data_IF_134746194438
#
_entry.id   IF_134746194438
#
_cell.length_a   1.000
_cell.length_b   1.000
_cell.length_c   1.000
_cell.angle_alpha   90.00
_cell.angle_beta   90.00
_cell.angle_gamma   90.00
#
_symmetry.space_group_name_H-M   'P 1'
#
loop_
_entity.id
_entity.type
_entity.pdbx_description
1 polymer ?
#
# COMPACT_ATOMS: atom_id res chain seq x y z
N UNK A 1 20.91 -24.62 14.02
CA UNK A 1 20.01 -24.15 15.02
C UNK A 1 19.03 -24.38 13.38
N UNK A 2 18.21 -24.82 13.30
CA UNK A 2 17.24 -24.40 11.75
C UNK A 2 16.76 -23.13 12.12
N UNK A 3 17.17 -21.95 10.65
CA UNK A 3 16.43 -20.96 10.90
C UNK A 3 14.83 -21.61 10.37
N UNK A 4 13.68 -20.62 10.71
CA UNK A 4 12.47 -20.86 10.57
C UNK A 4 12.44 -20.00 9.35
N UNK A 5 11.35 -20.42 8.29
CA UNK A 5 10.72 -19.75 7.01
C UNK A 5 9.89 -18.68 7.18
N UNK A 6 9.24 -19.19 8.06
CA UNK A 6 8.10 -17.77 8.36
C UNK A 6 8.20 -17.67 9.88
N UNK A 7 7.81 -15.94 10.10
CA UNK A 7 7.80 -15.62 11.58
C UNK A 7 6.04 -14.87 11.68
N UNK A 8 5.47 -15.57 13.11
CA UNK A 8 4.29 -15.00 13.10
C UNK A 8 4.49 -13.44 13.64
N UNK A 9 3.82 -12.80 13.43
CA UNK A 9 3.49 -11.35 13.88
C UNK A 9 4.18 -10.91 15.44
N UNK A 10 3.24 -11.98 16.33
CA UNK A 10 3.36 -11.43 17.75
C UNK A 10 5.29 -12.17 17.87
N UNK A 11 5.21 -13.12 17.43
CA UNK A 11 7.31 -13.44 17.50
C UNK A 11 8.03 -12.41 16.67
N UNK A 12 7.51 -12.24 15.69
CA UNK A 12 8.47 -10.92 15.64
C UNK A 12 8.15 -9.05 16.51
N UNK A 13 7.08 -8.78 17.05
CA UNK A 13 6.62 -8.19 18.01
C UNK A 13 7.47 -8.22 18.94
N UNK A 14 7.62 -9.59 19.70
CA UNK A 14 8.57 -9.80 20.69
C UNK A 14 9.88 -10.04 20.31
N UNK A 15 10.56 -9.85 19.17
CA UNK A 15 11.73 -10.08 19.16
C UNK A 15 12.20 -8.47 18.62
N UNK A 16 11.18 -7.81 17.99
CA UNK A 16 12.11 -6.19 18.00
C UNK A 16 11.24 -5.50 19.38
N UNK A 17 10.91 -5.67 20.29
CA UNK A 17 10.57 -5.01 21.28
C UNK A 17 9.59 -4.01 20.82
N UNK A 18 8.52 -4.29 20.05
CA UNK A 18 7.11 -3.69 19.41
C UNK A 18 6.20 -3.98 19.21
N UNK A 19 5.00 -3.41 19.54
CA UNK A 19 3.45 -4.11 20.01
C UNK A 19 2.83 -4.84 18.28
N UNK A 20 2.44 -5.60 17.78
CA UNK A 20 1.24 -6.53 16.98
C UNK A 20 1.03 -5.06 15.88
N UNK A 21 0.29 -4.52 16.40
CA UNK A 21 0.34 -3.07 15.89
C UNK A 21 0.77 -2.41 15.31
N UNK A 22 2.34 -1.97 15.73
CA UNK A 22 3.07 -1.09 14.94
C UNK A 22 3.85 -2.10 14.07
N UNK A 23 4.31 -3.63 14.28
CA UNK A 23 4.61 -4.29 13.14
C UNK A 23 3.65 -4.31 11.45
N UNK A 24 1.91 -4.40 11.82
CA UNK A 24 0.90 -3.97 10.89
C UNK A 24 1.15 -2.84 10.34
N UNK A 25 1.35 -1.71 11.18
CA UNK A 25 1.08 -0.58 10.53
C UNK A 25 2.60 -0.58 9.81
N UNK A 26 3.78 -0.99 9.82
CA UNK A 26 5.36 -1.09 9.66
C UNK A 26 4.85 -1.75 8.07
N UNK A 27 4.31 -2.86 8.00
CA UNK A 27 4.03 -3.50 6.87
C UNK A 27 2.93 -3.56 6.29
N UNK A 28 1.96 -2.73 6.10
CA UNK A 28 1.32 -1.42 5.28
C UNK A 28 2.47 -0.15 4.58
N UNK A 29 2.63 0.01 5.83
CA UNK A 29 3.47 1.56 4.99
C UNK A 29 5.10 1.30 3.97
N UNK A 30 5.41 -0.10 4.43
CA UNK A 30 6.76 -0.27 3.98
C UNK A 30 6.28 -1.67 2.93
N UNK A 31 5.23 -1.96 2.54
CA UNK A 31 4.97 -3.09 1.43
C UNK A 31 5.49 -4.68 1.86
N UNK A 32 5.14 -4.86 3.27
CA UNK A 32 5.68 -6.19 3.61
C UNK A 32 5.01 -7.20 2.91
N UNK A 33 5.37 -8.38 3.00
CA UNK A 33 4.45 -9.46 2.49
C UNK A 33 3.76 -9.94 3.76
N UNK A 34 3.10 -9.42 4.20
CA UNK A 34 2.19 -10.01 5.21
C UNK A 34 0.88 -10.61 4.48
N UNK A 35 1.32 -12.14 5.42
CA UNK A 35 0.96 -13.82 4.56
C UNK A 35 -0.28 -14.16 5.94
N UNK A 36 -1.29 -15.21 5.12
CA UNK A 36 -1.82 -16.05 5.99
C UNK A 36 -1.89 -17.53 5.32
N UNK A 37 -1.98 -18.33 5.65
CA UNK A 37 -2.79 -19.46 5.21
C UNK A 37 -4.08 -19.48 5.06
N UNK A 38 -4.16 -20.42 3.28
CA UNK A 38 -5.25 -20.74 2.67
C UNK A 38 -5.50 -22.10 2.25
N UNK A 39 -6.56 -22.33 2.28
CA UNK A 39 -6.86 -23.83 1.59
C UNK A 39 -8.19 -23.60 0.98
N UNK A 40 -8.27 -23.65 0.04
CA UNK A 40 -9.61 -23.17 -1.30
C UNK A 40 -9.39 -23.10 -2.41
N UNK A 41 -10.60 -22.29 -3.24
CA UNK A 41 -10.43 -22.27 -4.47
C UNK A 41 -9.80 -20.71 -4.36
N UNK A 42 -9.12 -20.03 -5.68
CA UNK A 42 -8.37 -18.91 -5.47
C UNK A 42 -8.44 -18.85 -7.16
N UNK A 43 -9.56 -17.35 -7.25
CA UNK A 43 -9.66 -17.30 -8.83
C UNK A 43 -9.09 -15.85 -9.27
N UNK A 44 -8.41 -15.48 -10.42
CA UNK A 44 -8.25 -14.61 -10.55
C UNK A 44 -9.60 -13.95 -11.36
N UNK A 45 -9.42 -12.06 -11.55
CA UNK A 45 -10.75 -11.58 -11.90
C UNK A 45 -11.36 -11.72 -13.59
N UNK A 46 -10.13 -12.69 -14.07
CA UNK A 46 -10.29 -13.22 -15.64
C UNK A 46 -11.30 -14.28 -15.26
N UNK A 47 -11.21 -15.02 -14.28
CA UNK A 47 -12.01 -16.58 -14.34
C UNK A 47 -13.72 -16.34 -13.56
N UNK A 48 -13.93 -14.83 -14.03
CA UNK A 48 -15.43 -14.66 -12.93
C UNK A 48 -16.19 -15.54 -13.03
N UNK A 49 -16.54 -16.17 -14.63
CA UNK A 49 -17.49 -17.65 -14.57
C UNK A 49 -17.22 -18.49 -13.59
N UNK A 50 -16.41 -18.55 -13.47
CA UNK A 50 -15.73 -20.02 -12.67
C UNK A 50 -16.15 -19.51 -10.97
N UNK A 51 -16.11 -18.39 -10.90
CA UNK A 51 -16.59 -17.80 -9.23
C UNK A 51 -17.97 -18.45 -9.03
N UNK A 52 -18.38 -18.63 -7.52
CA UNK A 52 -19.93 -19.03 -6.62
C UNK A 52 -20.76 -18.33 -7.56
N UNK A 53 -20.50 -17.07 -8.07
CA UNK A 53 -21.85 -16.17 -8.25
C UNK A 53 -21.47 -16.08 -10.24
N UNK A 54 -20.95 -16.02 -10.46
CA UNK A 54 -20.57 -16.42 -11.91
C UNK A 54 -21.21 -17.25 -13.20
N UNK A 55 -21.58 -17.98 -12.37
CA UNK A 55 -23.01 -18.59 -13.23
C UNK A 55 -24.49 -18.91 -12.80
N UNK A 56 -24.86 -17.49 -11.75
CA UNK A 56 -26.01 -17.13 -10.95
C UNK A 56 -26.99 -17.54 -12.22
N UNK A 57 -26.65 -16.67 -13.91
CA UNK A 57 -28.24 -16.47 -14.52
C UNK A 57 -28.38 -17.90 -14.93
N UNK A 58 -27.47 -18.57 -15.63
CA UNK A 58 -27.50 -20.19 -16.39
C UNK A 58 -27.85 -21.17 -15.13
N UNK A 59 -27.66 -20.83 -13.45
CA UNK A 59 -28.35 -21.77 -12.47
C UNK A 59 -29.63 -21.36 -12.23
N UNK A 60 -30.23 -19.73 -12.03
CA UNK A 60 -31.60 -19.50 -12.45
C UNK A 60 -32.63 -19.91 -13.57
N UNK A 61 -31.75 -19.87 -14.63
CA UNK A 61 -32.52 -20.35 -15.92
C UNK A 61 -32.70 -21.79 -15.76
N UNK A 62 -32.00 -22.26 -15.14
CA UNK A 62 -32.06 -24.08 -14.84
C UNK A 62 -33.30 -24.63 -13.64
N UNK A 63 -33.11 -23.64 -12.94
CA UNK A 63 -34.12 -23.50 -11.90
C UNK A 63 -35.39 -23.67 -12.68
N UNK A 64 -35.70 -22.30 -13.62
CA UNK A 64 -37.28 -21.95 -14.07
C UNK A 64 -37.30 -22.81 -15.08
N UNK A 65 -36.56 -23.11 -16.02
CA UNK A 65 -36.83 -24.38 -17.06
C UNK A 65 -37.27 -25.43 -16.56
N UNK A 66 -36.88 -25.92 -15.32
CA UNK A 66 -37.25 -27.18 -14.76
C UNK A 66 -38.56 -26.96 -13.83
N UNK A 67 -39.06 -26.03 -13.77
CA UNK A 67 -40.56 -25.52 -12.76
C UNK A 67 -41.43 -25.90 -13.89
N UNK A 68 -40.63 -24.89 -15.04
CA UNK A 68 -42.17 -24.87 -16.36
C UNK A 68 -41.87 -26.21 -16.33
N UNK A 69 -41.04 -27.17 -16.94
CA UNK A 69 -41.15 -28.62 -17.38
C UNK A 69 -42.09 -29.18 -16.81
N UNK A 70 -42.19 -29.28 -14.71
CA UNK A 70 -42.62 -29.66 -14.26
C UNK A 70 -44.47 -29.16 -13.81
N UNK A 71 -44.40 -27.59 -14.22
CA UNK A 71 -46.09 -27.29 -14.17
C UNK A 71 -46.42 -27.82 -15.52
N UNK A 72 -46.08 -28.18 -16.75
CA UNK A 72 -46.79 -28.29 -18.11
C UNK A 72 -46.96 -29.98 -17.97
N UNK A 73 -45.83 -30.81 -17.81
CA UNK A 73 -46.25 -31.92 -17.59
C UNK A 73 -47.27 -32.35 -16.32
N UNK A 74 -47.64 -31.60 -15.23
CA UNK A 74 -48.66 -31.88 -14.38
C UNK A 74 -50.15 -31.45 -15.34
N UNK A 75 -50.08 -30.02 -16.03
CA UNK A 75 -51.11 -29.90 -16.94
C UNK A 75 -51.80 -30.75 -17.77
N UNK A 76 -50.45 -31.82 -18.76
CA UNK A 76 -50.57 -32.20 -19.73
C UNK A 76 -51.18 -33.49 -19.33
N UNK A 77 -50.78 -34.36 -17.70
CA UNK A 77 -50.99 -35.13 -17.20
C UNK A 77 -53.14 -34.99 -16.78
N UNK A 78 -52.91 -33.85 -16.35
CA UNK A 78 -54.24 -33.75 -15.46
C UNK A 78 -55.48 -33.12 -17.06
N UNK A 79 -55.03 -32.48 -18.39
CA UNK A 79 -55.92 -32.56 -19.24
C UNK A 79 -55.83 -34.00 -20.13
N UNK A 80 -55.43 -34.51 -20.13
CA UNK A 80 -55.02 -36.16 -20.08
C UNK A 80 -56.16 -37.06 -19.59
N UNK A 81 -56.41 -37.35 -18.50
CA UNK A 81 -57.19 -37.69 -17.30
C UNK A 81 -58.85 -37.08 -17.11
N UNK A 82 -58.81 -35.93 -18.00
CA UNK A 82 -59.90 -35.19 -18.07
C UNK A 82 -60.22 -34.50 -16.75
N UNK A 83 -59.11 -34.32 -15.80
CA UNK A 83 -59.32 -33.38 -14.47
C UNK A 83 -58.60 -32.18 -14.68
N UNK A 84 -59.56 -30.88 -15.55
CA UNK A 84 -59.02 -29.89 -15.73
C UNK A 84 -60.23 -29.05 -16.26
N UNK A 85 -60.57 -27.80 -15.86
CA UNK A 85 -61.46 -27.24 -15.41
C UNK A 85 -61.87 -26.61 -17.03
N UNK A 86 -63.01 -25.74 -17.37
CA UNK A 86 -63.26 -25.35 -18.80
C UNK A 86 -62.38 -24.28 -19.39
N UNK A 87 -61.29 -23.77 -18.02
CA UNK A 87 -60.60 -22.49 -18.86
C UNK A 87 -59.16 -23.05 -18.94
N UNK A 88 -59.09 -23.79 -18.25
CA UNK A 88 -57.42 -24.95 -18.49
C UNK A 88 -57.49 -25.83 -19.19
N UNK A 89 -58.40 -26.44 -19.67
CA UNK A 89 -58.09 -27.53 -20.64
C UNK A 89 -57.57 -27.66 -22.11
N UNK A 90 -56.99 -27.74 -22.21
CA UNK A 90 -56.09 -27.60 -23.94
C UNK A 90 -56.75 -28.61 -24.88
N UNK A 91 -56.99 -27.55 -25.77
CA UNK A 91 -56.84 -28.39 -27.36
C UNK A 91 -55.96 -28.73 -27.99
N UNK A 92 -56.12 -29.79 -29.03
CA UNK A 92 -55.22 -30.82 -29.31
C UNK A 92 -53.75 -29.83 -30.15
N UNK A 93 -54.14 -28.67 -30.86
CA UNK A 93 -53.37 -27.82 -31.19
C UNK A 93 -52.44 -27.32 -29.69
N UNK A 94 -52.87 -26.92 -28.67
CA UNK A 94 -52.32 -26.43 -27.40
C UNK A 94 -51.42 -27.15 -26.66
N UNK A 95 -51.69 -28.49 -27.05
CA UNK A 95 -51.59 -29.99 -26.59
C UNK A 95 -50.28 -30.34 -27.06
N UNK A 96 -50.28 -30.14 -28.59
CA UNK A 96 -49.22 -30.59 -29.47
C UNK A 96 -47.71 -29.46 -29.23
N UNK A 97 -48.50 -27.77 -28.82
CA UNK A 97 -47.38 -26.59 -28.77
C UNK A 97 -46.83 -26.66 -27.86
N UNK A 98 -47.61 -26.83 -26.18
CA UNK A 98 -46.93 -27.25 -24.92
C UNK A 98 -46.09 -28.40 -24.76
N UNK A 99 -45.98 -29.69 -25.71
CA UNK A 99 -45.31 -30.79 -25.47
C UNK A 99 -44.15 -30.61 -26.72
N UNK A 100 -44.13 -29.74 -27.67
CA UNK A 100 -42.22 -29.07 -27.93
C UNK A 100 -42.04 -28.26 -27.62
N UNK A 101 -42.84 -27.46 -26.70
CA UNK A 101 -41.74 -26.25 -25.42
C UNK A 101 -41.77 -27.04 -24.69
N UNK A 102 -41.84 -27.95 -24.21
CA UNK A 102 -41.62 -28.73 -22.62
C UNK A 102 -40.39 -29.74 -23.57
N UNK A 103 -40.34 -30.31 -24.47
CA UNK A 103 -39.10 -30.41 -24.69
C UNK A 103 -37.97 -30.54 -25.27
N UNK A 104 -38.01 -29.10 -25.63
CA UNK A 104 -36.95 -27.91 -25.91
C UNK A 104 -36.91 -27.35 -24.69
N UNK A 105 -37.50 -27.36 -23.48
CA UNK A 105 -36.83 -26.72 -22.11
C UNK A 105 -36.18 -28.09 -21.56
N UNK A 106 -36.84 -29.08 -22.01
CA UNK A 106 -36.04 -30.05 -21.51
C UNK A 106 -34.45 -30.20 -22.16
N UNK A 107 -34.65 -30.35 -23.46
CA UNK A 107 -32.97 -30.13 -23.83
C UNK A 107 -32.19 -28.68 -23.36
N UNK A 108 -32.82 -28.08 -23.06
CA UNK A 108 -32.28 -26.69 -22.38
C UNK A 108 -31.55 -26.95 -21.29
N UNK A 109 -32.06 -28.02 -20.01
CA UNK A 109 -32.27 -27.76 -19.13
C UNK A 109 -30.94 -29.45 -19.28
N UNK A 110 -30.72 -30.20 -19.79
CA UNK A 110 -29.69 -30.92 -20.46
C UNK A 110 -28.46 -29.92 -20.86
N UNK A 111 -28.63 -29.56 -21.60
CA UNK A 111 -27.37 -28.09 -21.80
C UNK A 111 -26.99 -27.77 -20.86
N UNK A 112 -27.82 -26.84 -19.83
CA UNK A 112 -27.38 -25.88 -19.11
C UNK A 112 -26.71 -26.95 -17.53
N UNK A 113 -27.46 -28.24 -17.20
CA UNK A 113 -26.72 -29.08 -16.29
C UNK A 113 -24.93 -29.96 -16.79
N UNK A 114 -24.92 -30.26 -17.88
CA UNK A 114 -23.78 -29.90 -18.70
C UNK A 114 -23.04 -29.26 -18.47
N UNK A 115 -23.49 -28.27 -18.82
CA UNK A 115 -22.66 -26.65 -18.60
C UNK A 115 -21.97 -26.25 -17.35
N UNK A 116 -22.70 -26.79 -16.36
CA UNK A 116 -22.83 -26.36 -14.70
C UNK A 116 -21.96 -27.62 -14.36
N UNK A 117 -21.99 -28.73 -14.91
CA UNK A 117 -20.67 -29.89 -14.30
C UNK A 117 -19.86 -29.73 -14.80
N UNK A 118 -19.67 -29.13 -15.91
CA UNK A 118 -18.41 -28.78 -16.63
C UNK A 118 -17.72 -27.92 -16.00
N UNK A 119 -18.61 -26.61 -15.63
CA UNK A 119 -17.63 -25.44 -14.75
C UNK A 119 -17.30 -25.72 -13.61
N UNK A 120 -18.24 -26.97 -12.39
CA UNK A 120 -17.67 -27.45 -11.49
C UNK A 120 -16.47 -28.31 -11.05
N UNK A 121 -16.43 -29.19 -12.38
CA UNK A 121 -14.86 -29.69 -12.95
C UNK A 121 -14.01 -29.08 -12.91
N UNK A 122 -13.94 -27.63 -13.75
CA UNK A 122 -12.66 -26.94 -13.79
C UNK A 122 -12.57 -26.00 -12.52
N UNK A 123 -13.55 -25.86 -11.82
CA UNK A 123 -13.34 -24.91 -10.90
C UNK A 123 -12.35 -26.30 -9.58
N UNK A 124 -12.44 -27.02 -9.88
CA UNK A 124 -11.61 -28.18 -8.98
C UNK A 124 -9.66 -27.92 -9.47
N UNK A 125 -9.66 -27.33 -10.21
CA UNK A 125 -7.84 -26.80 -11.07
C UNK A 125 -7.85 -25.79 -10.57
N UNK A 126 -8.64 -24.93 -9.72
CA UNK A 126 -8.53 -23.70 -8.78
C UNK A 126 -8.31 -23.77 -7.24
N UNK A 127 -8.12 -25.36 -6.64
CA UNK A 127 -7.34 -24.94 -5.79
C UNK A 127 -6.20 -25.05 -5.12
N UNK A 128 -6.44 -24.02 -4.56
CA UNK A 128 -5.36 -23.58 -3.78
C UNK A 128 -4.80 -24.03 -2.38
N UNK A 129 -3.58 -24.55 -2.25
CA UNK A 129 -2.92 -25.07 -0.63
C UNK A 129 -1.79 -24.09 -0.60
N UNK A 130 -1.69 -23.36 0.40
CA UNK A 130 -0.62 -22.48 0.57
C UNK A 130 -1.08 -21.25 1.46
N UNK A 131 -0.05 -20.12 1.11
CA UNK A 131 -0.23 -18.65 1.63
C UNK A 131 -0.77 -17.71 0.75
N UNK A 132 -1.08 -17.12 1.34
CA UNK A 132 -1.73 -15.71 0.49
C UNK A 132 -1.41 -14.22 1.23
N UNK A 133 -1.56 -13.41 0.12
CA UNK A 133 -0.62 -12.14 1.06
C UNK A 133 -1.76 -11.14 1.42
N UNK A 134 -2.45 -10.54 2.78
CA UNK A 134 -3.39 -10.07 3.40
C UNK A 134 -3.69 -8.59 2.93
N UNK A 135 -4.54 -8.61 2.13
CA UNK A 135 -4.86 -6.93 1.67
C UNK A 135 -4.77 -5.60 2.80
N UNK A 136 -4.54 -4.40 2.53
CA UNK A 136 -3.93 -3.94 3.48
C UNK A 136 -5.90 -3.27 4.25
N UNK A 137 -6.94 -3.54 4.24
CA UNK A 137 -7.78 -3.55 4.15
C UNK A 137 -8.40 -4.55 5.33
N UNK A 138 -8.00 -5.55 5.16
CA UNK A 138 -7.18 -6.84 6.40
C UNK A 138 -6.68 -6.42 7.45
N UNK A 139 -5.54 -5.78 7.25
CA UNK A 139 -4.51 -5.30 7.88
C UNK A 139 -5.26 -4.45 8.99
N UNK A 140 -5.73 -3.37 8.38
CA UNK A 140 -6.21 -2.41 8.87
C UNK A 140 -7.08 -2.75 10.34
N UNK A 141 -8.34 -3.50 9.60
CA UNK A 141 -9.36 -4.23 10.61
C UNK A 141 -8.62 -5.10 11.73
N UNK A 142 -7.58 -5.88 11.57
CA UNK A 142 -6.84 -6.87 12.36
C UNK A 142 -6.27 -5.70 13.66
N UNK A 143 -5.59 -4.28 12.91
CA UNK A 143 -5.19 -3.50 13.96
C UNK A 143 -5.97 -2.83 15.07
N UNK A 144 -7.64 -2.47 14.31
CA UNK A 144 -8.62 -2.61 15.19
C UNK A 144 -9.25 -3.28 16.03
N UNK A 145 -9.22 -4.11 15.86
CA UNK A 145 -9.95 -5.82 16.25
C UNK A 145 -9.51 -6.73 17.01
N UNK A 146 -7.88 -6.73 16.60
CA UNK A 146 -7.06 -7.96 16.71
C UNK A 146 -7.87 -9.90 15.55
N UNK A 147 -8.98 -9.47 15.30
CA UNK A 147 -9.48 -10.42 14.23
C UNK A 147 -11.15 -9.35 13.49
N UNK A 148 -10.72 -10.17 12.68
CA UNK A 148 -11.87 -10.03 11.19
C UNK A 148 -12.31 -11.12 10.79
N UNK A 149 -13.38 -11.55 9.86
CA UNK A 149 -13.92 -12.30 9.32
C UNK A 149 -12.89 -12.68 7.99
N UNK A 150 -12.37 -13.82 8.07
CA UNK A 150 -11.71 -14.62 6.90
C UNK A 150 -11.87 -13.87 5.52
N UNK A 151 -10.99 -13.23 4.99
CA UNK A 151 -11.29 -12.31 3.75
C UNK A 151 -11.65 -13.18 2.38
N UNK A 152 -12.76 -12.97 1.67
CA UNK A 152 -12.81 -13.51 0.37
C UNK A 152 -11.74 -12.82 -0.79
N UNK A 153 -10.58 -11.84 -0.33
CA UNK A 153 -10.21 -11.22 -1.45
C UNK A 153 -8.71 -11.28 -0.51
N UNK A 154 -7.82 -11.57 -1.69
CA UNK A 154 -6.21 -12.03 -1.05
C UNK A 154 -5.47 -10.97 -2.89
N UNK A 155 -3.99 -11.01 -2.10
CA UNK A 155 -3.36 -10.72 -2.85
C UNK A 155 -2.61 -11.95 -3.39
N UNK A 156 -2.26 -12.27 -4.83
CA UNK A 156 -1.23 -14.02 -4.89
C UNK A 156 -0.06 -13.43 -4.64
N UNK A 157 0.81 -14.41 -3.51
CA UNK A 157 2.14 -14.31 -3.09
C UNK A 157 3.05 -14.30 -3.43
N UNK A 158 3.46 -14.50 -4.58
CA UNK A 158 4.31 -14.06 -5.92
C UNK A 158 3.92 -12.74 -6.43
N UNK A 159 2.98 -12.31 -5.98
CA UNK A 159 3.01 -10.69 -6.62
C UNK A 159 3.55 -9.61 -6.48
N UNK A 160 4.29 -8.92 -6.73
CA UNK A 160 4.90 -7.67 -6.61
C UNK A 160 3.66 -6.89 -6.16
N UNK A 161 3.64 -6.39 -5.37
CA UNK A 161 2.78 -5.62 -4.07
C UNK A 161 3.30 -4.33 -3.90
N UNK A 162 2.75 -3.02 -4.32
CA UNK A 162 3.35 -2.02 -4.18
C UNK A 162 2.52 -0.94 -4.15
N UNK A 163 2.86 0.18 -3.60
CA UNK A 163 1.91 1.58 -3.63
C UNK A 163 1.68 2.27 -5.15
N UNK A 164 1.34 2.67 -5.63
CA UNK A 164 0.44 3.68 -6.73
C UNK A 164 0.09 4.84 -6.71
N UNK A 165 0.42 5.99 -7.41
CA UNK A 165 -0.39 7.20 -7.49
C UNK A 165 -1.58 6.86 -8.71
N UNK A 166 -2.71 6.79 -8.23
CA UNK A 166 -3.53 6.89 -9.61
C UNK A 166 -4.89 8.16 -9.58
N UNK A 167 -4.76 9.23 -10.13
CA UNK A 167 -5.77 10.20 -9.92
C UNK A 167 -5.38 10.84 -8.10
N UNK A 168 -3.53 11.21 -8.26
CA UNK A 168 -3.79 11.66 -6.97
C UNK A 168 -3.84 11.07 -5.62
N UNK A 169 -4.52 9.75 -5.75
CA UNK A 169 -4.69 8.57 -4.74
C UNK A 169 -3.41 7.43 -5.10
N UNK A 170 -3.21 7.17 -3.77
CA UNK A 170 -2.54 6.60 -3.80
C UNK A 170 -3.07 4.57 -3.12
N UNK A 171 -2.80 4.24 -4.19
CA UNK A 171 -3.53 2.56 -4.52
C UNK A 171 -2.64 1.48 -4.53
N UNK A 172 -3.01 0.34 -3.58
CA UNK A 172 -2.16 -0.99 -3.50
C UNK A 172 -2.15 -1.57 -5.32
N UNK A 173 -1.43 -1.80 -6.14
CA UNK A 173 -1.26 -2.63 -6.99
C UNK A 173 -0.25 -4.01 -6.99
N UNK A 174 -1.07 -5.02 -7.61
CA UNK A 174 -1.21 -6.37 -7.07
C UNK A 174 -1.89 -7.10 -7.95
N UNK A 175 -1.50 -8.34 -8.17
CA UNK A 175 -2.36 -9.88 -8.50
C UNK A 175 -3.72 -10.13 -7.99
N UNK A 176 -4.73 -9.49 -7.65
CA UNK A 176 -5.87 -9.78 -6.76
C UNK A 176 -6.69 -11.05 -6.79
N UNK A 177 -6.95 -11.63 -6.15
CA UNK A 177 -7.39 -13.19 -6.14
C UNK A 177 -8.42 -13.15 -5.41
N UNK A 178 -9.93 -13.92 -5.90
CA UNK A 178 -10.87 -13.98 -5.19
C UNK A 178 -10.88 -15.24 -3.94
N UNK A 179 -11.06 -15.02 -3.33
CA UNK A 179 -11.16 -16.54 -1.93
C UNK A 179 -12.15 -17.22 -2.04
N UNK A 180 -12.36 -18.47 -2.09
CA UNK A 180 -13.80 -19.41 -2.00
C UNK A 180 -13.74 -20.61 -1.38
N UNK A 181 -14.56 -20.99 -0.46
CA UNK A 181 -14.57 -22.28 0.40
C UNK A 181 -13.98 -23.82 -0.98
N UNK A 182 -12.79 -24.20 -0.50
CA UNK A 182 -13.73 -25.62 -1.51
C UNK A 182 -14.80 -26.15 -0.83
N UNK A 183 -14.82 -27.44 -2.01
CA UNK A 183 -15.99 -28.14 -2.52
C UNK A 183 -16.60 -28.80 -1.31
N UNK A 184 -16.32 -28.81 -0.08
CA UNK A 184 -16.29 -29.58 1.29
C UNK A 184 -16.94 -28.21 2.20
N UNK A 185 -16.74 -27.42 1.70
CA UNK A 185 -17.35 -26.06 2.48
C UNK A 185 -16.88 -25.25 3.46
N UNK A 186 -15.64 -26.08 3.81
CA UNK A 186 -14.67 -25.87 5.15
C UNK A 186 -14.07 -24.81 4.77
N UNK A 187 -14.66 -23.40 5.86
CA UNK A 187 -14.02 -22.09 5.79
C UNK A 187 -13.23 -21.61 6.76
N UNK A 188 -12.34 -21.45 7.17
CA UNK A 188 -11.99 -20.48 8.49
C UNK A 188 -12.97 -19.30 8.82
N UNK A 189 -13.50 -19.55 9.80
CA UNK A 189 -14.37 -18.08 10.28
C UNK A 189 -14.53 -16.83 10.02
N UNK A 190 -13.04 -16.91 10.84
CA UNK A 190 -12.18 -15.60 11.42
C UNK A 190 -10.49 -15.57 11.29
N UNK A 191 -10.19 -14.68 11.19
CA UNK A 191 -8.56 -14.37 10.99
C UNK A 191 -8.12 -13.77 11.87
N UNK A 192 -7.01 -13.99 12.49
CA UNK A 192 -6.72 -13.43 13.49
C UNK A 192 -4.88 -12.85 13.55
N UNK A 193 -4.79 -11.55 14.19
CA UNK A 193 -3.02 -11.61 14.03
C UNK A 193 -2.17 -12.71 14.78
N UNK A 194 -2.49 -13.11 15.09
CA UNK A 194 -1.75 -14.76 15.33
C UNK A 194 -1.52 -15.73 14.00
N UNK A 195 -2.58 -15.24 13.29
CA UNK A 195 -2.73 -16.57 11.98
C UNK A 195 -1.42 -15.55 10.78
N UNK A 196 -1.20 -14.28 10.79
CA UNK A 196 -0.09 -14.04 10.38
C UNK A 196 1.07 -13.82 10.22
N UNK A 197 1.84 -14.13 9.01
CA UNK A 197 3.14 -14.73 8.93
C UNK A 197 4.06 -14.05 7.91
N UNK A 198 4.94 -13.80 8.36
CA UNK A 198 6.28 -12.62 7.82
C UNK A 198 7.09 -13.73 7.10
N UNK A 199 7.37 -13.50 5.87
CA UNK A 199 8.78 -14.31 5.35
C UNK A 199 9.96 -13.70 5.75
N UNK A 200 11.10 -15.08 6.75
CA UNK A 200 12.16 -14.26 7.42
C UNK A 200 13.03 -13.82 6.37
N UNK A 201 13.04 -13.95 5.17
CA UNK A 201 14.07 -13.17 4.23
C UNK A 201 13.31 -11.91 4.08
N UNK A 202 12.27 -11.80 3.95
CA UNK A 202 11.72 -9.68 4.02
C UNK A 202 12.25 -9.42 5.10
N UNK A 203 12.49 -10.20 6.88
CA UNK A 203 12.65 -9.91 8.06
C UNK A 203 14.03 -9.54 8.02
N UNK A 204 14.85 -10.41 7.19
CA UNK A 204 16.49 -10.21 7.40
C UNK A 204 16.53 -8.92 6.25
N UNK A 205 15.69 -8.80 5.11
CA UNK A 205 16.40 -7.83 4.23
C UNK A 205 16.10 -6.16 4.96
N UNK A 206 14.68 -6.33 5.56
CA UNK A 206 14.70 -4.85 6.75
C UNK A 206 15.68 -4.63 7.44
N UNK A 207 15.70 -5.78 8.28
CA UNK A 207 17.03 -5.54 9.41
C UNK A 207 18.36 -5.13 8.70
N UNK A 208 18.75 -5.93 7.71
CA UNK A 208 19.62 -5.11 6.92
C UNK A 208 20.16 -4.02 6.36
N UNK A 209 18.84 -3.43 5.82
CA UNK A 209 18.60 -2.04 5.73
C UNK A 209 17.96 -0.69 6.36
N UNK A 210 17.94 -1.08 7.72
CA UNK A 210 18.13 -0.56 9.46
C UNK A 210 19.64 -0.33 9.44
N UNK A 211 20.12 -1.55 9.30
CA UNK A 211 21.60 -1.43 9.91
C UNK A 211 22.25 0.04 9.00
N UNK A 212 21.93 -0.36 8.01
CA UNK A 212 23.20 0.48 6.78
C UNK A 212 22.40 2.24 6.78
N UNK A 213 21.01 2.35 7.40
CA UNK A 213 21.12 3.95 7.21
C UNK A 213 21.22 3.94 8.99
N UNK A 214 21.23 3.16 9.64
CA UNK A 214 22.30 3.78 11.01
C UNK A 214 23.52 3.85 10.97
N UNK A 215 24.05 2.88 10.27
CA UNK A 215 25.28 3.13 9.36
C UNK A 215 25.76 4.68 9.00
N UNK A 216 24.85 4.98 8.23
CA UNK A 216 25.47 5.98 7.81
C UNK A 216 24.79 7.10 8.37
N UNK A 217 24.15 7.29 9.54
CA UNK A 217 23.38 8.08 10.10
C UNK A 217 24.67 8.30 11.26
N UNK A 218 25.17 7.49 11.68
CA UNK A 218 26.62 7.56 12.50
C UNK A 218 27.38 8.09 11.56
N UNK A 219 28.01 8.21 10.51
CA UNK A 219 28.55 9.05 9.74
C UNK A 219 28.99 10.26 9.91
N UNK A 220 27.17 10.71 9.68
CA UNK A 220 26.74 12.10 9.57
C UNK A 220 26.81 12.78 10.58
N UNK A 221 26.57 12.22 11.96
CA UNK A 221 26.69 13.00 13.09
C UNK A 221 28.34 12.85 13.48
N UNK A 222 29.23 12.30 13.13
CA UNK A 222 30.70 12.69 13.85
C UNK A 222 31.12 14.07 13.25
N UNK A 223 31.00 14.65 12.30
CA UNK A 223 31.02 15.83 11.34
C UNK A 223 30.15 16.98 12.28
N UNK A 224 29.43 16.88 12.93
CA UNK A 224 28.63 17.96 13.69
C UNK A 224 28.87 17.87 14.92
N UNK A 225 29.99 17.44 15.61
CA UNK A 225 30.11 17.85 16.77
C UNK A 225 31.77 18.03 16.73
N UNK A 226 31.98 18.90 15.91
CA UNK A 226 33.38 19.34 15.34
C UNK A 226 33.05 21.13 16.03
N UNK A 227 33.89 21.37 17.40
CA UNK A 227 33.35 23.01 17.56
C UNK A 227 33.97 23.88 16.33
N UNK A 228 32.71 24.62 15.76
CA UNK A 228 32.87 25.40 14.39
C UNK A 228 34.50 26.44 14.88
N UNK A 229 35.60 26.32 14.37
CA UNK A 229 36.33 26.93 14.29
C UNK A 229 36.00 28.08 14.92
N UNK A 230 36.67 29.07 15.95
CA UNK A 230 36.54 29.97 16.61
C UNK A 230 36.79 31.13 15.14
N UNK A 231 37.73 31.15 14.00
CA UNK A 231 37.55 31.67 12.77
C UNK A 231 36.10 31.66 11.97
N UNK A 232 35.28 30.71 11.98
CA UNK A 232 34.32 30.59 10.93
C UNK A 232 32.99 31.47 12.31
N UNK A 233 33.28 31.18 13.28
CA UNK A 233 32.33 32.00 14.23
C UNK A 233 32.41 33.58 14.26
N UNK A 234 33.58 33.81 14.16
CA UNK A 234 34.00 35.27 13.89
C UNK A 234 33.78 35.76 12.24
N UNK A 235 33.85 35.02 11.25
CA UNK A 235 33.81 35.86 10.03
C UNK A 235 32.15 35.50 10.20
N UNK A 236 31.23 34.96 9.95
CA UNK A 236 29.78 34.70 10.15
C UNK A 236 29.58 36.05 11.23
N UNK A 237 29.45 36.37 11.86
CA UNK A 237 29.21 37.08 12.95
C UNK A 237 29.42 39.12 12.30
N UNK A 238 30.63 38.76 11.61
CA UNK A 238 31.11 39.66 10.65
C UNK A 238 29.98 40.49 9.72
N UNK A 239 29.76 38.93 8.91
CA UNK A 239 28.69 39.00 7.75
C UNK A 239 27.63 39.44 7.93
N UNK A 240 27.04 38.88 9.63
CA UNK A 240 26.06 39.44 9.91
C UNK A 240 25.37 40.51 10.55
N UNK A 241 26.38 41.34 11.18
CA UNK A 241 27.01 42.88 11.35
C UNK A 241 26.64 43.58 10.13
N UNK A 242 27.60 43.38 8.84
CA UNK A 242 27.42 44.39 7.97
C UNK A 242 26.10 44.56 7.43
N UNK A 243 25.34 42.87 7.05
CA UNK A 243 23.73 42.79 7.48
C UNK A 243 23.01 43.35 8.03
N UNK A 244 23.10 43.77 8.81
CA UNK A 244 22.70 44.55 10.11
C UNK A 244 22.83 45.82 10.08
N UNK A 245 23.82 46.58 9.83
CA UNK A 245 24.08 47.85 9.05
C UNK A 245 23.43 48.11 8.07
N UNK A 246 23.00 47.33 7.07
CA UNK A 246 22.11 47.34 5.67
C UNK A 246 23.19 47.66 4.77
N UNK A 247 24.30 47.49 4.90
CA UNK A 247 25.63 46.96 3.70
C UNK A 247 25.34 45.79 3.04
N UNK A 248 25.67 45.98 1.58
CA UNK A 248 25.82 44.85 0.96
C UNK A 248 27.56 44.30 1.00
N UNK A 249 27.76 43.17 2.09
CA UNK A 249 29.18 42.43 1.93
C UNK A 249 29.79 42.08 0.87
N UNK A 250 29.66 42.19 -0.26
CA UNK A 250 29.84 42.02 -1.91
C UNK A 250 30.20 43.67 -2.38
N UNK A 251 29.78 44.66 -1.67
CA UNK A 251 29.76 45.67 -2.17
C UNK A 251 29.67 47.01 -1.01
N UNK A 252 30.85 46.90 -0.57
CA UNK A 252 31.20 47.90 0.55
C UNK A 252 31.36 49.35 -0.22
N UNK A 253 30.50 50.29 0.62
CA UNK A 253 31.01 51.20 0.09
C UNK A 253 32.67 52.31 0.19
N UNK A 254 32.87 52.89 -0.56
CA UNK A 254 34.71 53.29 -0.78
C UNK A 254 34.02 54.80 0.25
N UNK A 255 35.73 54.59 0.85
CA UNK A 255 35.45 55.67 2.38
C UNK A 255 35.58 57.21 1.49
N UNK A 256 34.56 57.81 1.84
CA UNK A 256 34.78 59.20 1.78
C UNK A 256 35.63 59.57 2.81
N UNK A 257 36.90 60.99 2.14
CA UNK A 257 37.17 61.79 3.70
C UNK A 257 36.75 62.32 4.11
N UNK A 258 36.97 61.55 5.08
CA UNK A 258 36.35 62.34 6.64
C UNK A 258 35.30 61.79 7.22
N UNK A 259 34.90 60.53 6.82
CA UNK A 259 34.08 59.56 7.19
C UNK A 259 34.45 58.33 7.86
N UNK A 260 34.06 57.82 9.18
CA UNK A 260 34.34 56.24 9.31
C UNK A 260 33.94 55.31 8.02
N UNK A 261 34.51 54.82 7.82
CA UNK A 261 34.24 53.46 7.37
C UNK A 261 33.55 52.09 7.65
N UNK A 262 33.08 51.39 6.34
CA UNK A 262 32.00 50.27 7.01
C UNK A 262 32.60 49.54 8.11
N UNK A 263 34.05 49.27 7.51
CA UNK A 263 35.34 48.51 8.41
C UNK A 263 35.29 48.74 10.00
N UNK A 264 35.35 50.57 9.83
CA UNK A 264 35.49 51.00 10.96
C UNK A 264 33.93 50.94 12.13
N UNK A 265 33.04 50.93 11.30
CA UNK A 265 31.35 50.61 12.39
C UNK A 265 31.71 49.29 12.89
N UNK A 266 31.65 48.43 11.89
CA UNK A 266 31.67 46.77 12.36
C UNK A 266 32.86 46.79 13.13
N UNK A 267 33.76 47.34 13.56
CA UNK A 267 34.67 47.01 14.40
C UNK A 267 34.07 47.77 15.29
N UNK A 268 33.68 48.96 15.73
CA UNK A 268 33.13 49.63 16.92
C UNK A 268 32.19 48.46 17.37
N UNK A 269 31.04 47.84 16.45
CA UNK A 269 30.02 47.32 17.51
C UNK A 269 30.52 45.79 17.70
N UNK A 270 31.42 45.60 17.17
CA UNK A 270 32.47 44.09 17.47
C UNK A 270 32.73 44.28 18.72
N UNK A 271 33.30 45.36 18.91
CA UNK A 271 34.41 45.75 20.21
C UNK A 271 33.38 45.59 21.02
N UNK A 272 32.17 46.11 21.59
CA UNK A 272 31.38 45.27 22.77
C UNK A 272 31.02 44.27 22.58
N UNK A 273 32.11 42.88 21.94
CA UNK A 273 31.88 41.30 22.06
C UNK A 273 32.97 40.99 22.05
N UNK A 274 33.18 41.22 23.76
CA UNK A 274 34.90 40.84 23.75
C UNK A 274 34.96 39.12 23.87
N UNK A 275 33.63 38.43 23.79
CA UNK A 275 33.58 37.17 23.97
C UNK A 275 34.12 36.47 22.82
N UNK A 276 33.73 37.40 21.84
CA UNK A 276 34.20 36.79 20.19
C UNK A 276 35.29 37.50 19.69
N UNK A 277 35.65 38.60 19.78
CA UNK A 277 36.66 39.53 19.67
C UNK A 277 37.79 40.37 20.19
N UNK A 278 38.71 40.07 19.54
CA UNK A 278 39.63 40.67 20.01
C UNK A 278 40.25 42.06 19.38
N UNK A 279 41.35 42.62 19.46
CA UNK A 279 41.49 43.96 18.26
C UNK A 279 42.22 43.29 17.18
N UNK A 280 42.90 42.34 17.57
CA UNK A 280 43.73 41.60 16.51
C UNK A 280 42.93 40.29 16.04
N UNK A 281 42.17 39.75 16.48
CA UNK A 281 41.26 38.99 16.01
C UNK A 281 40.47 39.57 14.48
N UNK A 282 39.40 40.25 14.79
CA UNK A 282 38.55 41.12 13.87
C UNK A 282 39.37 41.36 12.88
N UNK A 283 40.74 42.00 12.97
CA UNK A 283 41.64 42.31 11.71
C UNK A 283 41.79 41.04 10.86
N UNK A 284 42.38 39.98 11.49
CA UNK A 284 42.86 38.58 10.60
C UNK A 284 41.38 38.07 10.28
N UNK A 285 40.12 38.07 11.12
CA UNK A 285 38.39 37.53 10.25
C UNK A 285 38.47 38.77 8.99
N UNK A 286 38.60 39.91 9.13
CA UNK A 286 37.78 40.91 8.17
C UNK A 286 38.82 40.35 6.70
N UNK A 287 40.28 40.35 7.06
CA UNK A 287 40.89 40.72 5.98
C UNK A 287 41.32 38.35 5.15
N UNK A 288 40.68 37.71 6.36
CA UNK A 288 40.52 36.47 6.16
C UNK A 288 38.88 36.23 4.87
N UNK A 289 37.67 37.04 5.28
CA UNK A 289 36.86 37.46 4.48
C UNK A 289 37.04 38.26 3.29
N UNK A 290 37.78 39.15 3.03
CA UNK A 290 38.53 39.58 1.80
C UNK A 290 38.92 38.92 1.24
N UNK A 291 40.14 37.31 1.53
CA UNK A 291 40.39 36.95 0.65
C UNK A 291 39.71 35.86 0.01
N UNK A 292 38.35 35.24 0.90
CA UNK A 292 37.63 34.68 0.71
C UNK A 292 36.98 35.07 -0.52
N UNK A 293 37.00 36.16 -0.88
CA UNK A 293 35.54 37.58 -1.78
C UNK A 293 34.62 37.65 -1.36
N UNK A 294 33.88 37.30 0.16
CA UNK A 294 32.91 37.36 0.61
C UNK A 294 32.74 38.88 1.40
N UNK A 295 33.65 39.59 1.57
CA UNK A 295 33.73 40.94 1.13
C UNK A 295 34.65 41.76 -0.18
N UNK A 296 33.82 42.84 -0.95
CA UNK A 296 34.40 43.74 -1.50
C UNK A 296 34.43 45.35 -1.19
N UNK A 297 35.12 45.75 -1.91
CA UNK A 297 34.83 47.59 -1.68
C UNK A 297 34.21 47.82 -2.53
N UNK A 298 33.97 48.49 -3.63
CA UNK A 298 32.91 49.13 -3.82
C UNK A 298 33.62 50.21 -4.92
N UNK A 299 34.10 49.89 -6.18
CA UNK A 299 34.86 50.26 -7.38
C UNK A 299 34.56 51.61 -7.98
N UNK A 300 33.45 51.94 -7.52
CA UNK A 300 32.43 53.20 -7.77
C UNK A 300 32.55 54.46 -8.07
N UNK A 301 33.62 55.04 -6.92
CA UNK A 301 33.78 56.23 -5.76
C UNK A 301 35.28 56.86 -6.42
N UNK A 302 36.11 56.31 -7.55
CA UNK A 302 37.39 57.07 -7.99
C UNK A 302 37.44 57.57 -9.30
N UNK A 303 36.32 58.43 -8.91
CA UNK A 303 37.11 60.24 -10.05
C UNK A 303 37.37 61.30 -9.54
#
# INVERSE_FOLDING_TARGET
MIEPTFLSVPELAERWGASSRQILEHGINRALPILFAFEGLAFDQADRWLMSHGAHDEAMELEAKTKSVESSEAHLRRNAAGNVDEFTRLSQEEVVALRQATNANQDRIRELSDLLERRDRTRLDYRFMGYMRAPPRVLWELMQNEETPFPHLAFHPLSDVHLVSIDGRTVWEGRMMTLEPDITGAWKGRLRISDLLIPWASVKALEAAQKSIKEEALTTDKDATKPVSRMKAQTAAILAEIARLGHDPKALPARSPGKSGVRAEVSKAMSERPDLFSTNSFKKAWEELRALGEIADDKSGAQ
#
